data_IF_291194087195
#
_entry.id   IF_291194087195
#
_cell.length_a   1.000
_cell.length_b   1.000
_cell.length_c   1.000
_cell.angle_alpha   90.00
_cell.angle_beta   90.00
_cell.angle_gamma   90.00
#
_symmetry.space_group_name_H-M   'P 1'
#
loop_
_entity.id
_entity.type
_entity.pdbx_description
1 polymer ?
#
# COMPACT_ATOMS: atom_id res chain seq x y z
N UNK A 1 -14.30 -9.58 -13.78
CA UNK A 1 -13.37 -8.11 -13.61
C UNK A 1 -12.18 -9.06 -13.20
N UNK A 2 -10.70 -9.01 -13.81
CA UNK A 2 -9.65 -10.25 -13.48
C UNK A 2 -8.47 -9.64 -12.99
N UNK A 3 -8.59 -8.09 -12.88
CA UNK A 3 -7.36 -7.77 -12.02
C UNK A 3 -8.03 -6.31 -11.58
N UNK A 4 -7.12 -6.16 -10.59
CA UNK A 4 -7.86 -4.51 -9.85
C UNK A 4 -6.66 -3.54 -8.94
N UNK A 5 -6.06 -2.85 -8.77
CA UNK A 5 -5.32 -1.62 -8.69
C UNK A 5 -6.01 -1.43 -7.35
N UNK A 6 -5.64 -1.41 -6.23
CA UNK A 6 -6.19 -0.93 -4.73
C UNK A 6 -4.89 -0.60 -4.03
N UNK A 7 -5.52 0.16 -2.88
CA UNK A 7 -4.64 0.94 -1.59
C UNK A 7 -4.07 2.29 -1.98
N UNK A 8 -4.88 2.95 -2.59
CA UNK A 8 -4.96 4.40 -3.54
C UNK A 8 -5.15 5.22 -1.98
N UNK A 9 -4.46 6.05 -1.63
CA UNK A 9 -4.63 7.03 -0.29
C UNK A 9 -6.20 7.84 -0.38
N UNK A 10 -6.60 7.85 -1.46
CA UNK A 10 -8.07 8.78 -1.40
C UNK A 10 -8.73 8.52 -3.35
N UNK A 11 -9.96 8.68 -3.13
CA UNK A 11 -10.23 8.14 -4.30
C UNK A 11 -9.93 9.08 -5.45
N UNK A 12 -9.46 10.45 -5.25
CA UNK A 12 -9.18 11.46 -6.63
C UNK A 12 -8.12 10.87 -6.92
N UNK A 13 -6.79 10.07 -6.32
CA UNK A 13 -6.01 9.26 -7.00
C UNK A 13 -6.03 8.48 -7.44
N UNK A 14 -7.12 7.52 -7.34
CA UNK A 14 -7.42 6.47 -8.03
C UNK A 14 -8.46 6.92 -9.16
N UNK A 15 -8.89 7.87 -9.10
CA UNK A 15 -9.74 8.27 -10.19
C UNK A 15 -8.99 8.76 -11.51
N UNK A 16 -7.54 9.41 -10.73
CA UNK A 16 -6.70 9.74 -11.58
C UNK A 16 -5.84 9.08 -12.50
N UNK A 17 -5.56 7.93 -11.37
CA UNK A 17 -5.09 6.45 -12.17
C UNK A 17 -5.25 5.83 -13.32
N UNK A 18 -7.07 5.83 -13.29
CA UNK A 18 -8.03 5.24 -14.04
C UNK A 18 -7.95 5.81 -15.27
N UNK A 19 -8.63 7.31 -15.09
CA UNK A 19 -8.22 8.09 -16.35
C UNK A 19 -7.13 7.91 -16.84
N UNK A 20 -6.02 8.15 -16.43
CA UNK A 20 -4.41 8.15 -17.45
C UNK A 20 -4.54 6.25 -17.88
N UNK A 21 -4.99 5.72 -16.76
CA UNK A 21 -5.15 4.07 -17.52
C UNK A 21 -5.65 3.81 -18.99
N UNK A 22 -7.41 4.47 -19.08
CA UNK A 22 -7.64 4.75 -19.67
C UNK A 22 -7.42 5.95 -21.32
N UNK A 23 -6.61 6.50 -20.87
CA UNK A 23 -6.15 7.69 -21.92
C UNK A 23 -4.54 7.54 -22.08
N UNK A 24 -4.22 6.70 -22.27
CA UNK A 24 -2.68 6.55 -22.17
C UNK A 24 -1.57 7.68 -23.22
N UNK A 25 -2.45 8.15 -23.78
CA UNK A 25 -2.15 8.64 -25.35
C UNK A 25 -2.13 10.26 -25.10
N UNK A 26 -2.58 10.89 -24.25
CA UNK A 26 -3.34 12.16 -23.77
C UNK A 26 -3.26 12.35 -22.29
N UNK A 27 -2.37 11.42 -21.52
CA UNK A 27 -1.64 11.38 -20.59
C UNK A 27 -0.32 12.03 -20.61
N UNK A 28 -0.46 13.42 -20.00
CA UNK A 28 1.41 13.85 -19.41
C UNK A 28 2.41 13.17 -19.53
N UNK A 29 1.88 11.86 -18.12
CA UNK A 29 3.30 11.25 -17.33
C UNK A 29 2.80 9.93 -18.43
N UNK A 30 2.82 9.68 -19.20
CA UNK A 30 2.69 8.36 -20.39
C UNK A 30 3.04 8.66 -21.52
N UNK A 31 3.92 10.04 -21.85
CA UNK A 31 4.25 10.02 -23.26
C UNK A 31 4.96 9.25 -24.11
N UNK A 32 5.81 8.09 -22.93
CA UNK A 32 6.99 7.15 -23.33
C UNK A 32 6.20 6.06 -23.64
N UNK A 33 5.43 5.89 -23.43
CA UNK A 33 3.93 4.54 -23.81
C UNK A 33 3.91 4.91 -25.07
N UNK A 34 4.44 3.66 -25.95
CA UNK A 34 4.81 3.91 -27.40
C UNK A 34 2.94 3.28 -27.57
N UNK A 35 2.11 3.58 -28.62
CA UNK A 35 0.86 3.56 -29.34
C UNK A 35 0.57 1.61 -29.30
N UNK A 36 -0.56 1.75 -29.29
CA UNK A 36 -0.89 0.05 -29.36
C UNK A 36 -0.53 0.01 -30.66
N UNK A 37 0.14 -1.24 -31.08
CA UNK A 37 0.07 -1.64 -32.68
C UNK A 37 -0.95 -2.54 -32.97
N UNK A 38 -1.35 -2.19 -34.72
CA UNK A 38 -2.76 -2.95 -34.77
C UNK A 38 -2.87 -4.44 -34.58
N UNK A 39 -1.49 -5.50 -34.31
CA UNK A 39 -1.50 -6.66 -34.25
C UNK A 39 -1.32 -7.27 -32.43
N UNK A 40 -1.45 -6.41 -31.54
CA UNK A 40 -1.60 -6.18 -30.12
C UNK A 40 -2.74 -6.68 -29.53
N UNK A 41 -2.71 -7.51 -28.85
CA UNK A 41 -4.06 -7.51 -27.89
C UNK A 41 -4.39 -6.44 -27.23
N UNK A 42 -5.51 -6.19 -26.74
CA UNK A 42 -6.24 -5.17 -26.15
C UNK A 42 -5.75 -5.08 -24.68
N UNK A 43 -5.78 -6.36 -24.07
CA UNK A 43 -5.73 -6.64 -22.76
C UNK A 43 -4.09 -6.80 -22.24
N UNK A 44 -3.24 -7.64 -23.49
CA UNK A 44 -1.29 -7.35 -22.78
C UNK A 44 -1.15 -5.67 -23.17
N UNK A 45 -1.66 -5.23 -24.19
CA UNK A 45 -1.34 -3.75 -24.08
C UNK A 45 -2.43 -2.73 -23.10
N UNK A 46 -2.74 -2.64 -22.28
CA UNK A 46 -3.41 -2.48 -21.10
C UNK A 46 -2.50 -3.29 -19.81
N UNK A 47 -2.03 -4.35 -19.52
CA UNK A 47 -0.81 -4.90 -18.78
C UNK A 47 0.25 -3.61 -19.07
N UNK A 48 0.71 -3.24 -20.24
CA UNK A 48 2.17 -2.71 -20.35
C UNK A 48 1.85 -1.14 -19.90
N UNK A 49 0.63 -0.92 -20.32
CA UNK A 49 0.55 0.14 -19.70
C UNK A 49 0.13 0.50 -17.93
N UNK A 50 -0.42 -0.30 -17.47
CA UNK A 50 0.03 -0.56 -16.15
C UNK A 50 1.03 -0.51 -15.75
N UNK A 51 1.90 -1.67 -16.16
CA UNK A 51 2.89 -1.51 -15.41
C UNK A 51 4.05 -0.22 -15.71
N UNK A 52 3.86 0.11 -16.58
CA UNK A 52 4.57 1.55 -16.86
C UNK A 52 4.19 2.78 -16.24
N UNK A 53 2.63 2.58 -15.95
CA UNK A 53 1.89 3.48 -14.78
C UNK A 53 2.43 3.46 -13.13
N UNK A 54 2.73 2.23 -13.44
CA UNK A 54 3.65 1.77 -11.65
C UNK A 54 4.76 1.97 -11.59
N UNK A 55 6.07 2.62 -12.24
CA UNK A 55 6.83 3.13 -12.36
C UNK A 55 7.15 4.75 -12.92
N UNK A 56 6.21 5.32 -12.62
CA UNK A 56 6.20 6.48 -12.95
C UNK A 56 5.32 7.82 -12.04
N UNK A 57 5.87 8.46 -11.56
CA UNK A 57 5.51 9.83 -10.48
C UNK A 57 3.96 9.90 -11.18
N UNK A 58 2.78 9.88 -10.24
CA UNK A 58 3.23 10.05 -9.02
C UNK A 58 2.75 8.45 -8.72
N UNK A 59 2.79 7.75 -9.00
CA UNK A 59 2.03 6.38 -8.52
C UNK A 59 2.78 5.54 -7.83
N UNK A 60 4.41 5.60 -8.69
CA UNK A 60 5.69 4.32 -8.29
C UNK A 60 6.16 4.89 -6.83
N UNK A 61 4.99 5.69 -5.63
CA UNK A 61 5.58 5.78 -4.44
C UNK A 61 4.18 5.45 -3.88
N UNK A 62 3.09 5.27 -4.04
CA UNK A 62 2.05 4.78 -3.54
C UNK A 62 2.18 3.44 -3.27
N UNK A 63 1.50 3.18 -1.99
CA UNK A 63 1.41 1.39 -1.12
C UNK A 63 0.65 1.06 -2.45
N UNK A 64 0.58 0.51 -3.38
CA UNK A 64 -0.47 -0.02 -4.17
C UNK A 64 -0.51 -1.14 -4.24
N UNK A 65 -1.28 -2.23 -4.77
CA UNK A 65 -1.47 -3.68 -4.69
C UNK A 65 -2.22 -3.78 -6.10
N UNK A 66 -2.02 -4.98 -6.74
CA UNK A 66 -1.96 -4.92 -7.74
C UNK A 66 -2.75 -6.79 -7.49
N UNK A 67 -3.94 -6.96 -7.44
CA UNK A 67 -5.20 -7.60 -7.35
C UNK A 67 -5.62 -8.55 -8.59
N UNK A 68 -5.05 -9.64 -9.02
CA UNK A 68 -5.61 -10.49 -9.89
C UNK A 68 -7.15 -11.08 -8.73
N UNK A 69 -7.87 -11.48 -9.64
CA UNK A 69 -9.04 -11.69 -9.10
C UNK A 69 -9.44 -13.51 -10.01
N UNK A 70 -9.28 -13.56 -11.15
CA UNK A 70 -9.13 -14.99 -11.25
C UNK A 70 -7.83 -15.38 -11.99
N UNK A 71 -7.77 -16.87 -11.72
CA UNK A 71 -6.72 -17.79 -11.22
C UNK A 71 -6.14 -17.85 -12.62
N UNK A 72 -6.65 -18.68 -13.89
CA UNK A 72 -6.38 -18.28 -15.23
C UNK A 72 -5.33 -17.81 -15.65
N UNK A 73 -6.29 -16.44 -15.37
CA UNK A 73 -5.27 -14.80 -16.12
C UNK A 73 -4.12 -14.54 -15.29
N UNK A 74 -4.07 -14.72 -14.09
CA UNK A 74 -3.06 -14.91 -13.25
C UNK A 74 -1.75 -15.55 -13.55
N UNK A 75 -1.97 -16.95 -14.08
CA UNK A 75 -0.85 -18.13 -14.25
C UNK A 75 -0.52 -17.54 -15.52
N UNK A 76 -1.46 -17.22 -16.84
CA UNK A 76 -1.02 -16.64 -18.18
C UNK A 76 -0.14 -15.38 -18.61
N UNK A 77 -0.67 -14.32 -17.50
CA UNK A 77 -0.15 -12.86 -17.79
C UNK A 77 0.70 -12.15 -16.60
N UNK A 78 0.23 -13.00 -15.44
CA UNK A 78 1.38 -11.94 -14.20
C UNK A 78 2.56 -11.58 -14.66
N UNK A 79 3.52 -12.51 -15.55
CA UNK A 79 4.29 -11.45 -16.14
C UNK A 79 4.53 -10.75 -16.77
N UNK A 80 3.45 -10.04 -17.10
CA UNK A 80 3.59 -8.83 -17.83
C UNK A 80 2.99 -7.77 -17.10
N UNK A 81 2.89 -7.84 -15.96
CA UNK A 81 2.61 -6.49 -15.08
C UNK A 81 3.91 -6.85 -14.33
N UNK A 82 4.74 -5.44 -14.56
CA UNK A 82 5.98 -5.21 -13.58
C UNK A 82 5.32 -3.96 -12.76
N UNK A 83 5.95 -4.62 -11.12
CA UNK A 83 5.41 -3.38 -10.58
C UNK A 83 6.72 -3.12 -9.51
N UNK A 84 7.06 -1.91 -8.92
CA UNK A 84 8.08 -2.05 -8.18
C UNK A 84 8.00 -2.97 -7.24
N UNK A 85 9.41 -3.00 -6.09
CA UNK A 85 9.00 -4.08 -5.25
C UNK A 85 8.14 -4.11 -3.76
N UNK A 86 7.79 -2.70 -3.46
CA UNK A 86 7.00 -2.35 -2.41
C UNK A 86 5.17 -2.60 -3.02
N UNK A 87 4.64 -2.77 -3.98
CA UNK A 87 3.66 -3.11 -4.42
C UNK A 87 3.20 -4.20 -4.78
N UNK A 88 2.88 -4.67 -3.91
CA UNK A 88 2.85 -6.25 -4.28
C UNK A 88 1.65 -6.99 -5.47
N UNK A 89 2.11 -8.05 -5.83
CA UNK A 89 1.38 -8.44 -7.15
C UNK A 89 0.73 -9.77 -6.42
N UNK A 90 -0.68 -9.95 -6.37
CA UNK A 90 -1.15 -10.89 -5.72
C UNK A 90 -2.48 -11.56 -6.59
N UNK A 91 -3.02 -12.99 -6.16
CA UNK A 91 -4.45 -13.70 -6.40
C UNK A 91 -5.04 -13.82 -5.56
N UNK A 92 -6.10 -14.01 -5.89
CA UNK A 92 -7.62 -14.24 -4.87
C UNK A 92 -8.27 -13.13 -4.82
N UNK A 93 -9.70 -13.63 -4.06
CA UNK A 93 -10.66 -12.57 -3.93
C UNK A 93 -10.87 -11.46 -3.03
N UNK A 94 -11.23 -10.40 -3.23
CA UNK A 94 -11.09 -9.23 -1.86
C UNK A 94 -12.05 -9.24 -1.05
N UNK A 95 -11.84 -9.51 0.42
CA UNK A 95 -12.72 -9.22 1.44
C UNK A 95 -12.75 -8.20 1.88
N UNK A 96 -13.90 -7.84 2.09
CA UNK A 96 -14.39 -6.16 2.42
C UNK A 96 -14.62 -6.17 3.91
N UNK A 97 -13.78 -6.41 4.65
CA UNK A 97 -13.83 -6.11 6.64
C UNK A 97 -14.16 -4.81 6.53
N UNK A 98 -15.24 -4.45 7.15
CA UNK A 98 -15.56 -3.76 8.02
C UNK A 98 -14.85 -3.05 9.31
N UNK A 99 -14.08 -2.41 9.00
CA UNK A 99 -13.37 -1.51 10.16
C UNK A 99 -14.20 -1.36 11.38
N UNK A 100 -14.23 -2.13 12.23
CA UNK A 100 -14.91 -2.22 13.29
C UNK A 100 -14.80 -0.36 14.21
N UNK A 101 -16.10 0.52 14.32
CA UNK A 101 -15.85 1.60 15.01
C UNK A 101 -15.57 0.65 16.12
N UNK A 102 -14.40 1.25 16.91
CA UNK A 102 -13.95 1.26 18.36
C UNK A 102 -14.71 2.07 18.86
N UNK A 103 -16.12 2.29 19.34
CA UNK A 103 -16.90 2.90 20.25
C UNK A 103 -15.67 3.17 21.64
N UNK A 104 -15.15 4.06 21.64
CA UNK A 104 -14.23 4.44 22.57
C UNK A 104 -15.55 5.10 23.82
N UNK A 105 -16.70 4.46 24.22
CA UNK A 105 -17.40 4.98 25.02
C UNK A 105 -16.64 4.80 26.69
N UNK A 106 -16.01 6.03 26.57
CA UNK A 106 -15.58 6.32 28.38
C UNK A 106 -15.15 4.93 29.04
N UNK A 107 -13.41 4.98 28.61
CA UNK A 107 -12.77 5.07 30.51
C UNK A 107 -12.19 6.21 30.48
N UNK A 108 -12.04 6.89 32.10
CA UNK A 108 -11.57 7.34 32.26
C UNK A 108 -10.55 6.62 32.73
N UNK A 109 -9.18 6.75 32.04
CA UNK A 109 -7.55 5.80 32.30
C UNK A 109 -6.86 7.14 32.09
N UNK A 110 -5.95 7.61 33.17
CA UNK A 110 -4.81 8.77 33.03
C UNK A 110 -3.87 9.02 31.21
N UNK A 111 -4.24 10.01 30.89
CA UNK A 111 -3.68 10.89 29.97
C UNK A 111 -2.16 10.19 29.88
N UNK A 112 -1.68 8.84 30.04
CA UNK A 112 -0.55 8.45 29.33
C UNK A 112 -0.18 9.53 28.13
N UNK A 113 0.65 10.48 28.61
CA UNK A 113 1.21 11.33 27.63
C UNK A 113 2.53 10.43 26.72
N UNK A 114 2.31 10.43 25.83
CA UNK A 114 2.94 9.74 24.97
C UNK A 114 4.08 10.92 24.17
N UNK A 115 5.38 10.12 24.15
CA UNK A 115 6.45 10.88 23.83
C UNK A 115 6.84 10.78 22.04
N UNK A 116 7.27 11.13 21.54
CA UNK A 116 8.05 11.17 20.33
C UNK A 116 9.17 10.31 20.53
N UNK A 117 9.59 9.11 20.09
CA UNK A 117 11.12 8.44 20.32
C UNK A 117 11.92 9.03 19.50
N UNK A 118 11.34 10.22 18.08
CA UNK A 118 12.79 10.99 17.64
C UNK A 118 12.87 12.20 18.05
N UNK A 119 11.86 13.19 18.63
CA UNK A 119 11.90 14.51 18.94
C UNK A 119 12.07 14.76 20.15
N UNK A 120 11.07 13.83 21.15
CA UNK A 120 10.70 13.83 22.31
C UNK A 120 9.96 14.52 23.07
N UNK A 121 8.82 15.07 21.70
CA UNK A 121 7.96 15.65 22.12
C UNK A 121 6.74 15.42 22.16
N UNK A 122 5.54 15.81 22.76
CA UNK A 122 4.55 15.09 23.17
C UNK A 122 3.72 14.62 21.67
N UNK A 123 2.89 13.66 21.98
CA UNK A 123 2.11 13.04 20.67
C UNK A 123 0.77 13.34 21.29
N UNK A 124 0.27 13.46 19.70
CA UNK A 124 -1.55 13.11 19.75
C UNK A 124 -1.56 12.16 19.29
N UNK A 125 -2.76 11.13 19.87
CA UNK A 125 -2.77 9.79 18.92
C UNK A 125 -3.44 9.72 17.52
N UNK A 126 -4.06 11.08 17.23
CA UNK A 126 -4.19 11.16 15.65
C UNK A 126 -2.48 11.20 14.34
N UNK A 127 -1.66 11.89 15.82
CA UNK A 127 -0.51 12.33 14.72
C UNK A 127 0.45 11.06 15.06
N UNK A 128 0.43 10.39 15.75
CA UNK A 128 1.19 9.13 16.17
C UNK A 128 1.58 7.98 15.24
N UNK A 129 2.69 6.76 14.99
CA UNK A 129 2.45 6.13 14.11
C UNK A 129 3.68 5.11 14.83
N UNK A 130 3.13 3.77 14.89
CA UNK A 130 4.02 2.89 15.89
C UNK A 130 4.46 1.92 14.52
N UNK A 131 5.55 0.92 14.68
CA UNK A 131 6.59 -0.13 13.79
C UNK A 131 5.19 -1.30 13.72
N UNK A 132 5.14 -1.98 12.54
CA UNK A 132 4.69 -2.86 12.13
C UNK A 132 4.45 -3.94 13.30
N UNK A 133 6.04 -4.05 13.72
CA UNK A 133 6.14 -5.66 14.16
C UNK A 133 5.41 -5.13 16.07
N UNK A 134 4.39 -6.42 16.46
CA UNK A 134 3.90 -5.69 17.35
C UNK A 134 4.88 -5.48 18.80
N UNK A 135 5.92 -6.55 18.98
CA UNK A 135 6.26 -6.42 20.20
C UNK A 135 7.78 -4.99 20.22
N UNK A 136 7.23 -4.19 18.87
CA UNK A 136 8.16 -2.91 19.33
C UNK A 136 7.26 -1.90 19.66
N UNK A 137 8.08 -1.50 20.40
CA UNK A 137 7.49 0.17 21.15
C UNK A 137 7.86 1.08 20.82
N UNK A 138 8.35 1.24 19.16
CA UNK A 138 7.89 2.72 18.79
C UNK A 138 6.82 3.27 18.67
N UNK A 139 6.94 4.67 19.26
CA UNK A 139 6.20 5.99 18.84
C UNK A 139 6.70 6.73 18.23
N UNK A 140 6.22 7.31 17.28
CA UNK A 140 6.76 8.93 16.68
C UNK A 140 5.86 9.46 16.39
N UNK A 141 5.96 10.67 16.06
CA UNK A 141 4.98 11.57 14.94
C UNK A 141 5.40 11.43 13.33
N UNK A 142 4.31 11.00 13.05
CA UNK A 142 3.91 10.58 11.67
C UNK A 142 4.99 11.59 10.72
N UNK A 143 5.20 12.25 11.09
CA UNK A 143 5.90 13.31 10.27
C UNK A 143 8.07 13.36 10.35
N UNK A 144 7.84 12.80 12.26
CA UNK A 144 9.19 12.86 12.45
C UNK A 144 10.03 11.33 11.70
N UNK A 145 8.67 10.53 11.80
CA UNK A 145 9.10 9.30 11.28
C UNK A 145 9.58 9.11 9.57
N UNK A 146 8.47 9.69 8.93
CA UNK A 146 8.65 10.16 7.88
C UNK A 146 10.40 10.92 7.15
N UNK A 147 10.34 12.11 7.74
CA UNK A 147 11.80 12.69 8.00
C UNK A 147 12.99 11.72 7.82
N UNK A 148 12.77 10.89 8.93
CA UNK A 148 13.93 9.99 8.65
C UNK A 148 13.80 8.67 7.65
N UNK A 149 12.81 8.33 7.25
CA UNK A 149 12.69 7.23 6.24
C UNK A 149 12.89 8.14 4.78
N UNK A 150 12.69 9.51 4.59
CA UNK A 150 12.59 10.36 3.30
C UNK A 150 14.09 10.41 2.97
N UNK A 151 14.78 9.50 1.32
CA UNK A 151 15.79 9.95 0.82
C UNK A 151 15.62 11.23 -0.44
N UNK A 152 16.45 12.07 -1.00
CA UNK A 152 16.64 12.06 -1.84
C UNK A 152 15.44 13.17 -1.92
N UNK A 153 15.46 14.15 -1.15
CA UNK A 153 14.20 15.43 -1.46
C UNK A 153 12.65 15.24 -2.12
N UNK A 154 12.34 13.68 -1.28
CA UNK A 154 10.86 13.15 -2.02
C UNK A 154 10.17 13.09 -0.53
N UNK A 155 9.13 13.30 -0.57
CA UNK A 155 8.07 14.10 0.26
C UNK A 155 7.48 12.32 1.06
N UNK A 156 7.24 11.44 -0.26
CA UNK A 156 6.89 10.42 0.38
C UNK A 156 7.72 8.92 0.83
N UNK A 157 8.03 8.57 1.66
CA UNK A 157 8.51 7.44 1.95
C UNK A 157 8.27 5.97 1.40
N UNK A 158 8.74 5.20 0.73
CA UNK A 158 8.93 4.01 0.13
C UNK A 158 8.81 2.70 1.56
N UNK A 159 10.22 2.96 1.92
CA UNK A 159 10.93 2.29 3.08
C UNK A 159 11.30 2.96 3.89
N UNK A 160 12.09 2.11 5.19
CA UNK A 160 12.84 2.58 6.06
C UNK A 160 13.42 1.53 7.03
N UNK A 161 13.90 2.20 7.88
CA UNK A 161 14.66 1.38 8.82
C UNK A 161 14.03 1.88 10.09
N UNK A 162 13.58 0.91 11.12
CA UNK A 162 13.06 0.97 12.23
C UNK A 162 13.76 1.44 13.74
N UNK A 163 13.82 2.47 13.93
CA UNK A 163 15.04 3.28 14.60
C UNK A 163 14.89 2.30 15.99
N UNK A 164 13.93 1.57 16.63
CA UNK A 164 13.90 0.84 18.03
C UNK A 164 14.11 -0.13 17.86
N UNK A 165 13.53 -1.21 16.97
CA UNK A 165 14.15 -2.69 16.48
C UNK A 165 14.47 -2.70 15.32
N UNK A 166 15.24 -1.96 14.52
CA UNK A 166 16.53 -2.21 13.07
C UNK A 166 16.02 -2.82 12.29
N UNK A 167 14.34 -3.01 12.36
CA UNK A 167 13.51 -3.80 11.03
C UNK A 167 13.21 -2.94 9.91
N UNK A 168 13.68 -3.82 8.70
CA UNK A 168 12.98 -2.98 7.63
C UNK A 168 11.90 -2.82 7.50
N UNK A 169 10.94 -1.57 7.25
CA UNK A 169 9.45 -1.75 6.74
C UNK A 169 9.16 -0.79 5.91
N UNK A 170 8.14 -1.17 5.23
CA UNK A 170 7.31 -0.66 4.20
C UNK A 170 6.50 0.61 4.99
N UNK A 171 6.60 2.14 3.99
CA UNK A 171 5.63 2.89 4.85
C UNK A 171 4.11 2.62 4.68
N UNK A 172 4.16 2.07 3.38
CA UNK A 172 3.09 1.68 3.23
C UNK A 172 2.36 0.77 4.20
N UNK A 173 2.79 -0.13 5.10
CA UNK A 173 2.10 -0.93 6.21
C UNK A 173 2.33 -0.23 6.94
N UNK A 174 3.15 0.53 7.85
CA UNK A 174 3.25 1.62 9.08
C UNK A 174 1.68 2.66 8.50
N UNK A 175 1.70 2.99 7.53
CA UNK A 175 -0.20 3.80 7.48
C UNK A 175 -0.81 2.93 7.06
N UNK A 176 -0.87 1.52 6.55
CA UNK A 176 -2.44 1.10 6.40
C UNK A 176 -2.45 0.40 7.81
N UNK A 177 -1.47 0.13 9.05
CA UNK A 177 -1.68 0.06 10.85
C UNK A 177 -2.67 1.09 11.07
N UNK A 178 -1.98 1.99 10.56
CA UNK A 178 -2.64 3.34 11.75
C UNK A 178 -3.94 3.78 10.93
N UNK A 179 -4.38 3.49 9.78
CA UNK A 179 -5.55 3.52 9.42
C UNK A 179 -6.49 2.35 10.06
N UNK A 180 -5.94 1.51 10.14
CA UNK A 180 -6.66 0.31 11.04
C UNK A 180 -6.79 -0.79 10.15
N UNK A 181 -5.84 -0.74 8.62
CA UNK A 181 -5.90 -1.92 8.13
C UNK A 181 -5.52 -3.34 8.71
N UNK A 182 -5.15 -3.10 9.32
CA UNK A 182 -3.84 -4.59 10.11
C UNK A 182 -4.72 -4.97 11.15
N UNK A 183 -6.01 -4.06 11.82
CA UNK A 183 -6.31 -4.72 13.04
C UNK A 183 -6.84 -6.48 13.66
N UNK A 184 -6.81 -6.82 12.09
CA UNK A 184 -6.98 -8.15 12.63
C UNK A 184 -6.11 -8.78 11.76
N UNK A 185 -4.89 -8.63 11.93
CA UNK A 185 -3.85 -9.64 11.45
C UNK A 185 -3.69 -10.76 12.73
N UNK A 186 -4.59 -11.41 12.63
CA UNK A 186 -4.43 -13.34 13.72
C UNK A 186 -3.17 -13.55 12.72
N UNK A 187 -2.24 -14.20 13.82
CA UNK A 187 -1.31 -14.90 13.02
C UNK A 187 -2.31 -16.05 12.57
N UNK A 188 -1.59 -16.30 11.20
CA UNK A 188 -1.92 -17.32 10.80
C UNK A 188 -1.38 -18.34 11.22
N UNK A 189 -1.99 -19.23 12.30
CA UNK A 189 -1.19 -20.41 12.97
C UNK A 189 -1.04 -21.50 11.93
N UNK A 190 -0.24 -21.83 10.55
CA UNK A 190 -0.48 -23.09 9.81
C UNK A 190 -1.08 -24.24 10.31
N UNK A 191 -2.69 -24.70 10.32
CA UNK A 191 -3.08 -25.62 10.33
C UNK A 191 -4.44 -25.41 10.04
N UNK A 192 -4.65 -25.70 8.55
CA UNK A 192 -5.85 -26.42 8.11
C UNK A 192 -5.16 -27.17 7.39
N UNK A 193 -5.42 -28.28 7.76
CA UNK A 193 -5.38 -30.03 6.89
C UNK A 193 -6.63 -29.61 5.68
N UNK A 194 -6.35 -29.61 4.31
CA UNK A 194 -6.84 -30.15 3.37
C UNK A 194 -7.96 -31.27 3.48
N UNK A 195 -8.86 -31.06 3.57
CA UNK A 195 -10.30 -32.04 3.42
C UNK A 195 -11.19 -31.58 2.44
N UNK A 196 -11.70 -32.33 1.83
CA UNK A 196 -13.13 -32.08 0.58
C UNK A 196 -13.63 -31.03 0.56
N UNK A 197 -14.03 -31.41 -1.26
CA UNK A 197 -14.28 -32.01 -2.35
C UNK A 197 -14.08 -31.12 -3.65
#
# INVERSE_FOLDING_TARGET
MVLIVHGFPNSTSALRFEWAWQHPQVSRRLKHVPKKKSRQKTFEYCLLVLSEMLKVGPWCRLPLTIRWLDYEFFEEYSRHVSAPMHMPICCGKVISQKIGKTNNEGQILDELTMFCSVCDSLLNEKESICCIKPSCLLVAHLICLAKLFCQDNMILPIEGTCPACNTSVLWGDLIRKKIGCYENLKETSSSDNDSNF
#
